data_IF_434475554110
#
_entry.id   IF_434475554110
#
_cell.length_a   1.000
_cell.length_b   1.000
_cell.length_c   1.000
_cell.angle_alpha   90.00
_cell.angle_beta   90.00
_cell.angle_gamma   90.00
#
_symmetry.space_group_name_H-M   'P 1'
#
loop_
_entity.id
_entity.type
_entity.pdbx_description
1 polymer ?
#
# COMPACT_ATOMS: atom_id res chain seq x y z
N UNK A 1 23.01 -8.48 1.84
CA UNK A 1 22.01 -9.81 1.47
C UNK A 1 20.48 -8.85 1.62
N UNK A 2 19.83 -9.17 0.51
CA UNK A 2 18.72 -8.25 0.34
C UNK A 2 17.74 -8.04 1.16
N UNK A 3 16.81 -7.24 1.08
CA UNK A 3 15.90 -6.96 2.75
C UNK A 3 14.26 -7.06 2.39
N UNK A 4 13.29 -6.88 2.52
CA UNK A 4 11.96 -6.95 1.74
C UNK A 4 11.28 -6.36 2.91
N UNK A 5 10.90 -4.99 3.13
CA UNK A 5 10.55 -4.33 4.20
C UNK A 5 8.78 -4.33 3.91
N UNK A 6 8.23 -4.55 4.59
CA UNK A 6 6.75 -4.85 4.54
C UNK A 6 6.32 -4.03 5.27
N UNK A 7 5.92 -2.44 5.09
CA UNK A 7 4.81 -1.69 6.19
C UNK A 7 3.43 -1.15 5.86
N UNK A 8 2.68 -1.57 6.78
CA UNK A 8 1.15 -1.00 6.18
C UNK A 8 0.85 0.32 6.53
N UNK A 9 -0.11 0.99 6.31
CA UNK A 9 -0.38 2.82 6.19
C UNK A 9 -0.91 2.63 7.79
N UNK A 10 -0.83 3.87 8.16
CA UNK A 10 -1.11 4.34 9.06
C UNK A 10 -2.54 4.40 9.13
N UNK A 11 -3.14 5.09 10.39
CA UNK A 11 -4.64 4.85 10.84
C UNK A 11 -5.42 6.09 9.40
N UNK A 12 -5.98 5.28 8.58
CA UNK A 12 -6.81 6.64 8.21
C UNK A 12 -8.25 6.98 8.82
N UNK A 13 -8.82 7.76 8.02
CA UNK A 13 -10.33 8.71 8.25
C UNK A 13 -11.15 7.71 9.20
N UNK A 14 -11.65 6.64 8.02
CA UNK A 14 -12.19 5.24 7.64
C UNK A 14 -11.91 4.19 9.05
N UNK A 15 -10.55 4.22 9.38
CA UNK A 15 -10.70 2.94 10.08
C UNK A 15 -10.98 3.82 11.66
N UNK A 16 -10.73 5.03 12.29
CA UNK A 16 -10.75 5.68 12.88
C UNK A 16 -12.37 5.79 13.29
N UNK A 17 -13.18 6.18 12.05
CA UNK A 17 -14.59 5.65 12.43
C UNK A 17 -15.29 4.11 12.35
N UNK A 18 -14.44 2.99 12.26
CA UNK A 18 -14.89 1.53 12.24
C UNK A 18 -15.52 1.10 11.04
N UNK A 19 -15.02 1.53 9.50
CA UNK A 19 -15.49 1.29 8.55
C UNK A 19 -14.89 0.76 7.42
N UNK A 20 -15.49 -0.30 6.81
CA UNK A 20 -15.00 -0.89 5.53
C UNK A 20 -14.25 0.07 4.48
N UNK A 21 -13.22 0.51 4.18
CA UNK A 21 -12.46 1.12 3.23
C UNK A 21 -12.25 0.48 1.86
N UNK A 22 -11.58 -0.52 1.77
CA UNK A 22 -11.27 -1.14 0.66
C UNK A 22 -10.62 -0.30 -0.24
N UNK A 23 -11.41 -0.09 -1.92
CA UNK A 23 -10.88 0.72 -2.35
C UNK A 23 -11.13 2.11 -2.49
N UNK A 24 -11.87 2.50 -1.78
CA UNK A 24 -12.51 4.12 -1.52
C UNK A 24 -10.63 4.60 -1.07
N UNK A 25 -11.03 5.84 -1.94
CA UNK A 25 -9.66 6.52 -1.77
C UNK A 25 -9.66 7.23 -0.14
N UNK A 26 -9.32 7.03 0.73
CA UNK A 26 -9.20 7.93 2.33
C UNK A 26 -8.14 7.76 2.53
N UNK A 27 -7.70 9.31 2.75
CA UNK A 27 -6.44 9.53 3.44
C UNK A 27 -6.31 9.32 4.92
N UNK A 28 -4.95 9.59 5.62
CA UNK A 28 -4.49 9.07 6.77
C UNK A 28 -5.28 10.46 7.66
N UNK A 29 -5.50 10.02 8.56
CA UNK A 29 -5.64 11.13 10.02
C UNK A 29 -4.79 11.21 10.76
N UNK A 30 -4.61 12.40 11.29
CA UNK A 30 -3.44 12.67 11.91
C UNK A 30 -2.37 11.75 12.95
N UNK A 31 -3.42 11.52 13.35
CA UNK A 31 -2.95 9.81 14.41
C UNK A 31 -1.84 8.80 13.30
N UNK A 32 -2.16 8.55 12.08
CA UNK A 32 -2.07 7.53 11.07
C UNK A 32 -0.49 8.44 10.36
N UNK A 33 -0.53 9.57 10.33
CA UNK A 33 0.62 10.62 10.16
C UNK A 33 1.87 10.32 11.24
N UNK A 34 1.91 10.46 12.04
CA UNK A 34 2.17 10.50 13.09
C UNK A 34 2.51 8.93 13.19
N UNK A 35 1.97 7.58 13.09
CA UNK A 35 2.10 6.62 12.79
C UNK A 35 3.46 6.60 11.95
N UNK A 36 2.90 6.88 10.55
CA UNK A 36 4.23 7.05 9.77
C UNK A 36 5.67 7.76 9.78
N UNK A 37 5.52 8.52 10.45
CA UNK A 37 6.76 9.16 11.26
C UNK A 37 7.66 8.35 12.25
N UNK A 38 6.58 7.58 13.01
CA UNK A 38 7.28 6.41 13.66
C UNK A 38 8.28 5.05 13.05
N UNK A 39 7.35 5.17 11.93
CA UNK A 39 7.83 4.44 11.44
C UNK A 39 9.12 4.38 10.69
N UNK A 40 9.23 5.95 10.12
CA UNK A 40 10.36 6.07 9.61
C UNK A 40 11.83 6.47 10.42
N UNK A 41 11.31 6.31 11.83
CA UNK A 41 12.13 6.62 12.77
C UNK A 41 12.41 4.78 12.90
N UNK A 42 12.01 3.98 13.21
CA UNK A 42 12.51 2.53 13.15
C UNK A 42 13.16 2.30 11.85
N UNK A 43 12.98 2.79 10.88
CA UNK A 43 13.48 2.50 9.49
C UNK A 43 15.09 2.69 8.96
N UNK A 44 15.28 3.55 9.65
CA UNK A 44 16.46 4.25 9.76
C UNK A 44 17.49 3.62 9.42
N UNK A 45 17.76 2.60 9.75
CA UNK A 45 19.05 1.68 9.80
C UNK A 45 19.11 0.99 8.42
N UNK A 46 17.74 1.02 7.67
CA UNK A 46 17.34 0.49 6.52
C UNK A 46 17.63 1.15 5.17
N UNK A 47 18.44 0.64 4.18
CA UNK A 47 18.84 1.77 3.68
C UNK A 47 17.60 1.46 2.54
N UNK A 48 16.97 1.63 1.45
CA UNK A 48 15.63 0.96 0.70
C UNK A 48 16.36 1.86 -0.96
N UNK A 49 16.38 0.83 -1.61
CA UNK A 49 16.39 0.84 -3.33
C UNK A 49 15.73 1.47 -4.06
N UNK A 50 14.40 0.39 -4.04
CA UNK A 50 13.16 1.24 -4.56
C UNK A 50 12.04 0.65 -3.86
N UNK A 51 11.12 1.29 -3.98
CA UNK A 51 9.34 1.39 -3.04
C UNK A 51 8.77 0.96 -3.94
N UNK A 52 7.50 -0.02 -3.45
CA UNK A 52 6.29 -0.40 -4.03
C UNK A 52 5.15 0.23 -3.40
N UNK A 53 3.88 0.84 -4.16
CA UNK A 53 2.77 0.98 -3.16
C UNK A 53 1.62 0.64 -4.06
N UNK A 54 0.68 0.71 -2.92
CA UNK A 54 -1.00 1.08 -4.03
C UNK A 54 -1.10 2.38 -4.44
N UNK A 55 -2.17 1.97 -5.31
CA UNK A 55 -2.65 3.67 -5.89
C UNK A 55 -3.41 4.39 -4.66
N UNK A 56 -3.40 3.81 -3.82
CA UNK A 56 -4.77 4.37 -2.63
C UNK A 56 -3.59 5.74 -1.39
N UNK A 57 -4.62 6.90 -1.68
CA UNK A 57 -3.84 7.89 -1.11
C UNK A 57 -3.23 7.52 0.42
N UNK A 58 -3.82 6.65 1.31
CA UNK A 58 -3.53 6.62 2.33
C UNK A 58 -2.22 5.69 2.47
N UNK A 59 -1.74 4.82 1.45
CA UNK A 59 -0.46 4.12 0.96
C UNK A 59 0.49 5.10 0.41
N UNK A 60 0.28 5.63 -0.32
CA UNK A 60 1.44 6.73 -0.88
C UNK A 60 1.99 7.76 0.14
N UNK A 61 0.60 8.04 0.90
CA UNK A 61 0.94 9.45 2.05
C UNK A 61 1.77 8.51 3.22
N UNK A 62 1.63 7.25 3.61
CA UNK A 62 2.17 6.23 4.39
C UNK A 62 3.74 6.21 3.69
N UNK A 63 4.13 5.95 2.82
CA UNK A 63 5.27 5.76 1.53
C UNK A 63 5.97 7.38 1.72
N UNK A 64 5.47 7.88 1.36
CA UNK A 64 6.17 9.42 1.18
C UNK A 64 6.53 10.18 3.13
N UNK A 65 5.98 9.94 3.95
CA UNK A 65 6.23 10.24 5.11
C UNK A 65 7.48 9.41 5.22
N UNK A 66 7.08 8.40 5.64
CA UNK A 66 8.37 7.00 6.19
C UNK A 66 9.98 7.71 5.22
N UNK A 67 9.81 7.92 3.95
CA UNK A 67 10.78 8.05 2.82
C UNK A 67 11.39 9.73 3.05
N UNK A 68 10.25 10.51 3.71
CA UNK A 68 11.10 11.96 3.52
C UNK A 68 11.23 12.30 4.81
N UNK A 69 11.15 12.07 6.17
CA UNK A 69 11.26 12.43 7.17
C UNK A 69 12.81 11.57 7.74
N UNK A 70 13.42 10.60 7.12
CA UNK A 70 14.80 10.40 7.52
C UNK A 70 15.31 9.78 5.94
N UNK A 71 16.78 10.83 5.89
CA UNK A 71 17.43 11.12 4.61
C UNK A 71 18.42 9.51 4.55
N UNK A 72 18.42 9.17 6.10
CA UNK A 72 19.30 7.52 5.88
C UNK A 72 18.53 6.90 5.21
N UNK A 73 17.21 6.31 4.95
CA UNK A 73 16.73 5.96 4.36
C UNK A 73 16.47 5.60 2.37
N UNK A 74 16.23 6.97 2.42
CA UNK A 74 16.70 7.04 1.39
C UNK A 74 18.12 6.73 0.64
N UNK A 75 19.25 7.27 1.95
CA UNK A 75 20.78 7.35 1.36
C UNK A 75 20.84 8.54 0.26
N UNK A 76 20.27 9.77 1.29
CA UNK A 76 20.35 11.10 0.23
C UNK A 76 19.89 11.33 -1.21
N UNK A 77 18.79 10.02 -1.83
CA UNK A 77 18.19 10.20 -3.25
C UNK A 77 16.95 10.44 -2.62
N UNK A 78 16.10 11.08 -3.89
CA UNK A 78 14.72 12.11 -3.67
C UNK A 78 13.90 10.98 -4.11
N UNK A 79 13.02 10.92 -3.59
CA UNK A 79 11.53 9.67 -3.70
C UNK A 79 10.80 10.34 -4.61
N UNK A 80 10.86 9.31 -5.89
CA UNK A 80 10.22 9.74 -6.70
C UNK A 80 8.96 9.11 -6.94
N UNK A 81 7.68 9.52 -7.59
CA UNK A 81 6.27 8.68 -7.53
C UNK A 81 6.48 7.97 -9.75
N UNK A 82 6.77 6.93 -9.53
CA UNK A 82 6.81 6.49 -11.06
C UNK A 82 5.67 5.54 -11.18
N UNK A 83 5.02 5.49 -12.36
CA UNK A 83 4.12 5.02 -12.88
C UNK A 83 4.46 3.47 -13.64
N UNK A 84 4.15 2.47 -13.72
CA UNK A 84 4.39 1.81 -14.06
C UNK A 84 4.18 1.90 -15.99
N UNK A 85 4.76 1.20 -16.70
CA UNK A 85 4.87 1.53 -18.12
C UNK A 85 3.05 0.87 -18.92
N UNK A 86 2.97 0.24 -18.39
CA UNK A 86 2.32 -1.05 -18.14
C UNK A 86 0.32 -0.36 -17.86
N UNK A 87 1.20 0.73 -16.67
CA UNK A 87 -0.34 1.34 -16.54
C UNK A 87 -1.09 1.56 -17.51
N UNK A 88 -2.24 1.50 -17.48
CA UNK A 88 -2.88 2.30 -18.94
C UNK A 88 -3.72 4.02 -18.33
N UNK A 89 -3.46 4.20 -17.53
CA UNK A 89 -3.23 5.97 -16.91
C UNK A 89 -1.68 6.73 -17.24
N UNK A 90 -0.89 5.86 -17.44
CA UNK A 90 0.40 6.19 -18.05
C UNK A 90 0.26 6.98 -18.92
N UNK A 91 0.95 8.66 -18.58
CA UNK A 91 0.99 9.67 -19.64
C UNK A 91 2.86 9.83 -20.09
N UNK A 92 2.96 9.81 -19.25
CA UNK A 92 4.76 10.12 -19.16
C UNK A 92 5.22 11.26 -18.08
N UNK A 93 4.53 11.54 -17.29
CA UNK A 93 4.48 12.67 -16.91
C UNK A 93 5.24 12.64 -15.45
N UNK A 94 5.74 10.98 -15.11
CA UNK A 94 6.61 10.64 -14.31
C UNK A 94 8.42 10.98 -14.22
N UNK A 95 8.64 11.69 -15.54
CA UNK A 95 9.75 11.73 -16.75
C UNK A 95 10.52 13.17 -15.54
N UNK A 96 11.89 12.82 -14.62
CA UNK A 96 12.60 13.86 -14.10
C UNK A 96 13.67 13.71 -15.16
N UNK A 97 14.19 15.10 -15.23
CA UNK A 97 15.70 14.99 -16.18
C UNK A 97 17.24 15.04 -15.27
N UNK A 98 16.46 14.52 -14.01
CA UNK A 98 17.95 14.25 -12.82
C UNK A 98 18.66 12.84 -13.47
N UNK A 99 19.64 12.82 -13.13
CA UNK A 99 20.46 11.80 -12.42
C UNK A 99 19.61 10.27 -11.87
N UNK A 100 19.42 9.24 -12.96
CA UNK A 100 18.80 8.28 -12.20
C UNK A 100 18.90 7.66 -10.80
N UNK A 101 20.52 8.06 -10.71
CA UNK A 101 21.32 7.58 -9.36
C UNK A 101 20.34 8.65 -8.46
N UNK A 102 20.25 9.76 -8.86
CA UNK A 102 19.75 10.83 -7.35
C UNK A 102 17.96 10.23 -7.39
N UNK A 103 17.74 9.71 -8.26
CA UNK A 103 16.19 9.05 -7.16
C UNK A 103 15.93 7.90 -6.79
N UNK A 104 15.19 7.70 -5.61
CA UNK A 104 14.74 6.72 -5.02
C UNK A 104 13.37 6.72 -6.04
N UNK A 105 13.12 5.52 -6.81
CA UNK A 105 11.87 4.91 -7.46
C UNK A 105 10.74 4.73 -6.42
N UNK A 106 9.69 5.22 -6.37
CA UNK A 106 8.62 4.30 -6.01
C UNK A 106 7.63 4.30 -7.07
N UNK A 107 7.13 2.51 -7.22
CA UNK A 107 6.08 2.73 -8.24
C UNK A 107 4.65 2.16 -7.65
N UNK A 108 3.81 2.54 -7.96
CA UNK A 108 2.25 2.47 -7.85
C UNK A 108 1.85 1.43 -8.64
N UNK A 109 1.17 0.42 -7.97
CA UNK A 109 -0.19 -0.10 -8.96
C UNK A 109 -1.16 -1.14 -7.93
N UNK A 110 -2.28 -0.99 -9.00
CA UNK A 110 -3.25 -1.16 -8.41
C UNK A 110 -3.19 -2.86 -7.91
N UNK A 111 -2.33 -3.79 -8.85
CA UNK A 111 -2.36 -5.33 -7.68
C UNK A 111 -2.02 -5.12 -6.50
N UNK A 112 -1.51 -3.72 -5.73
CA UNK A 112 -1.24 -3.64 -4.10
C UNK A 112 -2.04 -3.06 -3.42
N UNK A 113 -3.24 -2.48 -3.94
CA UNK A 113 -4.58 -2.10 -3.31
C UNK A 113 -5.04 -3.20 -2.20
N UNK A 114 -5.66 -2.91 -1.03
CA UNK A 114 -6.05 -3.13 -0.11
C UNK A 114 -7.18 -4.15 -1.09
N UNK A 115 -8.21 -5.49 -0.58
CA UNK A 115 -8.96 -6.29 -1.02
C UNK A 115 -9.92 -5.06 -0.96
N UNK A 116 -10.43 -5.28 -2.16
CA UNK A 116 -11.99 -4.77 -2.61
C UNK A 116 -12.90 -5.22 -1.57
N UNK A 117 -14.10 -4.37 -1.05
CA UNK A 117 -15.04 -5.13 -0.12
C UNK A 117 -16.48 -4.60 -0.63
N UNK A 118 -16.24 -4.42 -2.04
CA UNK A 118 -17.68 -4.15 -2.75
C UNK A 118 -18.79 -3.04 -2.00
N UNK A 119 -19.99 -3.85 -1.47
CA UNK A 119 -21.53 -2.99 -1.17
C UNK A 119 -20.39 -2.76 0.12
N UNK A 120 -19.81 -3.10 0.65
CA UNK A 120 -19.62 -2.98 2.45
C UNK A 120 -19.34 -2.01 2.25
N UNK A 121 -18.01 -1.24 1.58
CA UNK A 121 -17.95 -0.02 1.76
C UNK A 121 -18.32 1.06 1.97
N UNK A 122 -17.38 2.04 2.72
CA UNK A 122 -18.12 3.05 3.95
C UNK A 122 -18.88 2.80 4.64
N UNK A 123 -19.66 1.50 5.19
CA UNK A 123 -20.14 0.74 6.31
C UNK A 123 -19.52 0.38 7.40
N UNK A 124 -20.28 1.00 8.73
CA UNK A 124 -19.67 0.68 9.42
C UNK A 124 -19.54 -0.41 9.83
N UNK A 125 -18.83 -1.16 10.42
CA UNK A 125 -18.39 -2.53 10.62
C UNK A 125 -19.16 -3.04 11.61
N UNK A 126 -19.40 -2.63 12.67
CA UNK A 126 -20.40 -2.91 14.30
C UNK A 126 -21.87 -3.04 13.73
N UNK A 127 -21.97 -1.87 13.52
CA UNK A 127 -23.31 -1.07 12.45
C UNK A 127 -24.00 -3.12 11.23
N UNK A 128 -23.30 -2.99 10.56
CA UNK A 128 -22.70 -4.23 9.57
C UNK A 128 -23.04 -5.76 9.87
N UNK A 129 -22.33 -5.86 11.05
CA UNK A 129 -22.28 -6.95 12.09
C UNK A 129 -23.81 -7.35 12.77
N UNK A 130 -24.20 -5.99 13.50
CA UNK A 130 -25.79 -5.97 13.71
C UNK A 130 -26.83 -6.32 12.71
N UNK A 131 -26.58 -6.01 11.29
CA UNK A 131 -27.38 -6.05 10.30
C UNK A 131 -27.59 -7.93 9.87
N UNK A 132 -26.25 -8.16 9.39
CA UNK A 132 -26.14 -9.35 9.14
C UNK A 132 -25.68 -10.15 9.62
N UNK A 133 -25.60 -10.50 10.93
CA UNK A 133 -25.17 -11.34 11.80
C UNK A 133 -23.58 -11.25 11.91
N UNK A 134 -22.54 -11.37 13.05
CA UNK A 134 -21.55 -11.47 13.66
C UNK A 134 -20.34 -12.13 12.61
N UNK A 135 -21.12 -13.50 12.77
CA UNK A 135 -20.76 -14.87 12.17
C UNK A 135 -20.03 -14.37 10.55
N UNK A 136 -21.34 -14.03 10.01
CA UNK A 136 -20.79 -13.96 8.70
C UNK A 136 -20.41 -12.57 8.43
N UNK A 137 -20.41 -11.71 8.97
CA UNK A 137 -19.36 -10.69 8.34
C UNK A 137 -18.33 -10.74 9.18
N UNK A 138 -17.57 -11.75 9.99
CA UNK A 138 -16.30 -11.99 10.32
C UNK A 138 -15.86 -13.66 9.28
N UNK A 139 -17.01 -13.99 8.75
CA UNK A 139 -16.62 -14.96 6.95
C UNK A 139 -15.96 -13.89 5.98
N UNK A 140 -16.57 -12.84 5.74
CA UNK A 140 -16.61 -11.72 4.77
C UNK A 140 -14.99 -11.06 5.41
N UNK A 141 -14.94 -11.20 6.03
CA UNK A 141 -13.71 -10.55 6.85
C UNK A 141 -12.33 -11.21 6.59
N UNK A 142 -12.22 -12.69 6.93
CA UNK A 142 -11.65 -13.75 7.10
C UNK A 142 -11.23 -14.80 6.78
N UNK A 143 -12.26 -15.47 5.67
CA UNK A 143 -12.42 -16.25 4.85
C UNK A 143 -11.28 -15.98 3.76
N UNK A 144 -10.72 -17.03 3.43
CA UNK A 144 -9.44 -17.02 2.26
C UNK A 144 -10.94 -16.89 0.76
N UNK A 145 -11.38 -17.89 0.99
CA UNK A 145 -12.43 -18.25 -0.49
C UNK A 145 -13.56 -17.32 -0.67
N UNK A 146 -14.68 -16.82 0.67
CA UNK A 146 -15.56 -16.05 1.17
C UNK A 146 -15.36 -14.45 0.22
N UNK A 147 -16.62 -14.06 -0.51
CA UNK A 147 -16.41 -12.76 -0.86
C UNK A 147 -17.45 -12.27 -0.51
N UNK A 148 -17.38 -10.74 0.11
CA UNK A 148 -18.19 -9.98 0.63
C UNK A 148 -19.11 -9.79 -0.95
N UNK A 149 -20.31 -9.33 -0.49
CA UNK A 149 -21.18 -8.61 -1.62
C UNK A 149 -20.89 -8.00 -2.51
N UNK A 150 -20.44 -8.17 -3.99
CA UNK A 150 -20.04 -7.44 -5.04
C UNK A 150 -18.18 -6.96 -4.89
N UNK A 151 -17.30 -8.17 -3.41
CA UNK A 151 -16.52 -8.01 -3.69
C UNK A 151 -15.19 -8.95 -4.03
N UNK A 152 -14.29 -8.92 -3.17
CA UNK A 152 -12.29 -9.89 -3.32
C UNK A 152 -12.88 -10.20 -2.36
N UNK A 153 -12.28 -11.80 -2.42
CA UNK A 153 -12.10 -12.81 -1.36
C UNK A 153 -10.53 -12.26 -1.19
N UNK A 154 -9.96 -13.47 0.05
CA UNK A 154 -8.31 -13.02 -0.06
C UNK A 154 -7.63 -13.63 -1.14
N UNK A 155 -8.49 -15.02 -2.23
CA UNK A 155 -7.83 -15.53 -2.81
C UNK A 155 -7.86 -14.81 -3.83
N UNK A 156 -9.01 -14.30 -4.25
CA UNK A 156 -8.98 -12.83 -5.15
C UNK A 156 -7.56 -12.03 -5.36
N UNK A 157 -7.49 -11.56 -4.19
CA UNK A 157 -6.81 -10.28 -3.76
C UNK A 157 -5.22 -11.16 -4.26
N UNK A 158 -5.10 -12.38 -3.46
CA UNK A 158 -3.78 -13.08 -3.99
C UNK A 158 -3.79 -13.17 -5.05
N UNK A 159 -4.23 -13.64 -6.32
CA UNK A 159 -4.07 -13.99 -7.51
C UNK A 159 -3.57 -12.82 -8.10
N UNK A 160 -3.97 -11.57 -7.66
CA UNK A 160 -3.08 -10.25 -8.34
C UNK A 160 -1.86 -9.88 -8.14
N UNK A 161 -2.10 -10.36 -6.67
CA UNK A 161 -0.68 -9.53 -6.00
C UNK A 161 0.56 -10.25 -6.04
N UNK A 162 0.44 -11.93 -6.11
CA UNK A 162 1.77 -12.58 -6.50
C UNK A 162 2.17 -12.37 -7.58
N UNK A 163 1.18 -12.60 -8.69
CA UNK A 163 2.23 -12.60 -9.96
C UNK A 163 2.91 -11.21 -9.74
N UNK A 164 2.39 -9.66 -9.33
CA UNK A 164 2.78 -8.68 -9.41
C UNK A 164 4.31 -8.81 -8.64
N UNK A 165 4.33 -9.24 -7.32
CA UNK A 165 5.12 -9.57 -6.43
C UNK A 165 6.44 -10.40 -7.13
N UNK A 166 5.85 -11.29 -8.08
CA UNK A 166 6.82 -11.92 -8.84
C UNK A 166 7.73 -11.95 -9.78
N UNK A 167 6.93 -10.66 -10.56
CA UNK A 167 7.25 -10.03 -11.70
C UNK A 167 8.19 -8.66 -12.01
N UNK A 168 7.64 -8.27 -10.53
CA UNK A 168 8.12 -6.91 -10.35
C UNK A 168 8.61 -6.51 -9.46
N UNK A 169 8.26 -7.25 -8.16
CA UNK A 169 9.66 -6.60 -6.83
C UNK A 169 10.30 -7.64 -6.44
N UNK A 170 10.00 -9.05 -6.90
CA UNK A 170 11.28 -10.76 -6.67
C UNK A 170 12.49 -10.13 -7.31
N UNK A 171 12.26 -9.46 -8.47
CA UNK A 171 13.63 -9.60 -9.67
C UNK A 171 14.76 -8.70 -8.72
N UNK A 172 14.20 -7.26 -8.22
CA UNK A 172 15.06 -6.55 -6.96
C UNK A 172 15.90 -7.12 -6.00
N UNK A 173 14.82 -8.12 -5.40
CA UNK A 173 15.53 -8.45 -4.19
C UNK A 173 16.73 -9.55 -4.85
N UNK A 174 16.45 -10.18 -5.61
CA UNK A 174 17.60 -11.36 -6.92
C UNK A 174 18.31 -10.06 -6.99
N UNK A 175 18.40 -9.53 -7.46
CA UNK A 175 19.85 -8.06 -7.74
C UNK A 175 20.59 -7.42 -6.81
N UNK A 176 19.69 -8.41 -5.37
CA UNK A 176 20.52 -7.45 -3.95
C UNK A 176 20.05 -6.13 -3.56
N UNK A 177 18.89 -5.59 -4.34
CA UNK A 177 18.47 -4.41 -3.72
C UNK A 177 17.56 -5.18 -2.44
N UNK A 178 17.63 -3.42 -1.46
CA UNK A 178 16.68 -3.41 -0.73
C UNK A 178 15.40 -2.86 -0.62
N UNK A 179 13.91 -3.73 -0.54
CA UNK A 179 12.65 -3.24 -1.21
C UNK A 179 12.02 -2.66 0.20
#
# INVERSE_FOLDING_TARGET
MAQLILTRHGQSLWNATNRFTGWVDVPLNERGRAEAMIASCKLRDYRVNVCFTSKLIRAIETTIIILTECDEICGGRIPILKHEVTDPDWRGWDHYEGAMAEELPIFTHAALDERYYGELQGLNKAKTAAKYGVELVQEWRRSYHVRPPGGESLEDTQARVVPYFMSRILPHLNAGENV
#
